data_IF_216697983868
#
_entry.id   IF_216697983868
#
_cell.length_a   1.000
_cell.length_b   1.000
_cell.length_c   1.000
_cell.angle_alpha   90.00
_cell.angle_beta   90.00
_cell.angle_gamma   90.00
#
_symmetry.space_group_name_H-M   'P 1'
#
loop_
_entity.id
_entity.type
_entity.pdbx_description
1 polymer ?
#
# COMPACT_ATOMS: atom_id res chain seq x y z
N UNK A 1 -20.87 -22.54 -29.43
CA UNK A 1 -21.04 -21.64 -28.66
C UNK A 1 -20.21 -21.95 -26.91
N UNK A 2 -19.34 -21.62 -27.13
CA UNK A 2 -18.13 -22.07 -25.47
C UNK A 2 -17.16 -21.62 -24.80
N UNK A 3 -16.90 -21.05 -25.95
CA UNK A 3 -15.70 -19.83 -25.42
C UNK A 3 -15.77 -18.72 -24.95
N UNK A 4 -17.22 -17.88 -24.69
CA UNK A 4 -16.83 -16.73 -24.53
C UNK A 4 -17.40 -16.37 -22.56
N UNK A 5 -17.10 -17.62 -22.05
CA UNK A 5 -16.90 -17.63 -20.61
C UNK A 5 -15.42 -17.04 -19.95
N UNK A 6 -14.33 -17.59 -21.05
CA UNK A 6 -12.96 -17.23 -19.79
C UNK A 6 -12.72 -15.85 -20.11
N UNK A 7 -13.19 -15.13 -20.88
CA UNK A 7 -12.89 -13.67 -21.01
C UNK A 7 -12.95 -12.40 -19.81
N UNK A 8 -14.18 -13.02 -18.97
CA UNK A 8 -14.46 -11.85 -18.04
C UNK A 8 -13.63 -11.95 -16.34
N UNK A 9 -12.58 -12.82 -16.55
CA UNK A 9 -11.94 -12.98 -15.56
C UNK A 9 -10.88 -12.11 -15.08
N UNK A 10 -9.95 -11.61 -16.64
CA UNK A 10 -9.06 -10.57 -16.39
C UNK A 10 -8.99 -8.70 -16.38
N UNK A 11 -10.18 -8.40 -15.61
CA UNK A 11 -10.59 -7.40 -15.09
C UNK A 11 -10.37 -6.91 -13.56
N UNK A 12 -9.88 -8.08 -12.66
CA UNK A 12 -10.12 -7.84 -10.93
C UNK A 12 -8.92 -7.27 -10.99
N UNK A 13 -7.65 -6.97 -11.34
CA UNK A 13 -6.05 -6.97 -11.33
C UNK A 13 -6.07 -5.30 -10.93
N UNK A 14 -6.61 -4.34 -11.18
CA UNK A 14 -6.12 -2.93 -11.06
C UNK A 14 -6.36 -2.51 -9.83
N UNK A 15 -7.42 -2.74 -8.93
CA UNK A 15 -7.77 -1.84 -7.54
C UNK A 15 -6.69 -1.89 -6.83
N UNK A 16 -5.44 -2.07 -6.62
CA UNK A 16 -4.47 -2.01 -5.18
C UNK A 16 -3.72 -0.63 -5.56
N UNK A 17 -3.94 -0.26 -6.47
CA UNK A 17 -2.58 0.80 -6.35
C UNK A 17 -3.58 1.91 -6.11
N UNK A 18 -4.48 2.02 -4.94
CA UNK A 18 -4.77 3.22 -4.81
C UNK A 18 -3.29 4.48 -4.47
N UNK A 19 -3.23 5.91 -4.84
CA UNK A 19 -2.20 6.47 -4.86
C UNK A 19 -1.84 6.97 -3.16
N UNK A 20 -1.14 5.78 -2.68
CA UNK A 20 -0.73 5.96 -1.23
C UNK A 20 -0.10 7.64 -0.92
N UNK A 21 -0.68 7.77 0.02
CA UNK A 21 -0.52 9.63 0.27
C UNK A 21 1.20 8.91 0.73
N UNK A 22 2.32 9.99 -0.05
CA UNK A 22 3.55 9.78 0.30
C UNK A 22 4.01 10.83 1.27
N UNK A 23 4.77 9.92 2.27
CA UNK A 23 5.11 10.39 3.81
C UNK A 23 6.77 10.69 3.24
N UNK A 24 6.57 12.11 3.95
CA UNK A 24 8.68 12.10 3.72
C UNK A 24 8.95 11.71 4.73
N UNK A 25 10.52 11.26 4.60
CA UNK A 25 11.57 11.07 5.46
C UNK A 25 11.52 11.91 7.13
N UNK A 26 11.94 11.36 7.86
CA UNK A 26 11.50 11.67 9.04
C UNK A 26 10.07 11.89 9.50
N UNK A 27 8.62 11.56 8.64
CA UNK A 27 7.23 11.62 9.28
C UNK A 27 6.97 10.74 9.64
N UNK A 28 6.05 10.49 10.80
CA UNK A 28 5.63 9.63 11.73
C UNK A 28 4.75 8.42 10.79
N UNK A 29 4.73 7.29 10.30
CA UNK A 29 4.11 6.07 9.59
C UNK A 29 3.40 4.99 10.21
N UNK A 30 2.69 4.35 9.51
CA UNK A 30 2.17 3.25 10.35
C UNK A 30 2.33 2.05 9.00
N UNK A 31 3.14 0.58 9.82
CA UNK A 31 3.16 -0.43 8.88
C UNK A 31 2.22 -0.66 8.71
N UNK A 32 0.82 -0.62 8.85
CA UNK A 32 -0.52 -1.15 8.27
C UNK A 32 -0.59 -0.12 6.97
N UNK A 33 0.01 0.78 6.71
CA UNK A 33 -0.17 1.79 5.62
C UNK A 33 -1.36 2.70 6.05
N UNK A 34 -1.91 2.68 6.86
CA UNK A 34 -3.10 3.02 6.45
C UNK A 34 -2.62 4.79 7.03
N UNK A 35 -2.05 5.80 7.09
CA UNK A 35 -1.25 6.58 6.99
C UNK A 35 -0.79 7.46 5.90
N UNK A 36 -0.43 6.13 4.44
CA UNK A 36 0.30 6.31 3.40
C UNK A 36 1.42 5.48 3.22
N UNK A 37 2.18 5.96 2.51
CA UNK A 37 3.61 4.78 2.48
C UNK A 37 4.73 6.05 2.30
N UNK A 38 5.64 5.45 3.07
CA UNK A 38 7.10 6.36 2.78
C UNK A 38 7.52 6.86 1.25
N UNK A 39 7.76 8.09 1.06
CA UNK A 39 8.71 7.82 0.09
C UNK A 39 9.83 6.84 -0.52
N UNK A 40 10.58 6.60 0.99
CA UNK A 40 11.88 5.29 0.39
C UNK A 40 11.02 3.91 -0.05
N UNK A 41 9.81 4.08 0.93
CA UNK A 41 9.25 2.89 1.06
C UNK A 41 9.36 2.36 2.18
N UNK A 42 10.51 2.60 3.23
CA UNK A 42 10.70 2.39 4.61
C UNK A 42 9.72 3.21 5.57
N UNK A 43 8.80 2.31 6.51
CA UNK A 43 8.66 2.79 7.48
C UNK A 43 9.13 1.73 8.86
N UNK A 44 9.94 2.68 9.68
CA UNK A 44 10.29 1.65 11.04
C UNK A 44 9.60 2.15 11.99
N UNK A 45 9.29 0.70 12.27
CA UNK A 45 8.01 1.13 13.45
C UNK A 45 7.96 -0.10 14.67
N UNK A 46 8.76 -0.06 15.50
CA UNK A 46 8.76 -0.85 16.86
C UNK A 46 7.74 -1.39 17.61
N UNK A 47 7.67 -2.65 17.68
CA UNK A 47 6.05 -3.54 18.33
C UNK A 47 5.34 -2.32 19.43
N UNK A 48 6.08 -1.97 20.35
CA UNK A 48 6.01 -1.26 21.70
C UNK A 48 5.01 0.15 21.07
N UNK A 49 5.48 0.97 19.63
CA UNK A 49 5.57 2.38 19.30
C UNK A 49 4.02 2.07 18.55
N UNK A 50 3.10 3.11 18.39
CA UNK A 50 1.94 3.50 17.97
C UNK A 50 2.16 3.55 16.46
N UNK A 51 3.12 4.16 16.15
CA UNK A 51 3.27 4.68 14.95
C UNK A 51 4.63 4.60 14.95
N UNK A 52 5.48 4.34 13.35
CA UNK A 52 7.29 4.48 13.39
C UNK A 52 7.17 5.81 12.52
N UNK A 53 8.48 5.80 11.96
CA UNK A 53 9.25 6.88 11.49
C UNK A 53 9.06 6.67 9.75
N UNK A 54 9.19 7.32 8.78
CA UNK A 54 9.55 7.01 7.82
C UNK A 54 11.31 7.50 7.78
N UNK A 55 12.17 6.78 6.92
CA UNK A 55 13.62 6.31 6.81
C UNK A 55 13.92 6.58 4.77
#
# INVERSE_FOLDING_TARGET
MRFTLFAALAFVGAALATPQAKIATGQPCKADGSMGVCDSGLCVQTPDQTQGVCQ
#
